data_IF_370756022283
#
_entry.id   IF_370756022283
#
_cell.length_a   1.000
_cell.length_b   1.000
_cell.length_c   1.000
_cell.angle_alpha   90.00
_cell.angle_beta   90.00
_cell.angle_gamma   90.00
#
_symmetry.space_group_name_H-M   'P 1'
#
loop_
_entity.id
_entity.type
_entity.pdbx_description
1 polymer ?
#
# COMPACT_ATOMS: atom_id res chain seq x y z
N UNK A 1 -2.54 28.37 7.37
CA UNK A 1 -1.64 27.00 7.27
C UNK A 1 -0.68 27.05 7.92
N UNK A 2 -0.28 25.82 8.75
CA UNK A 2 0.64 26.06 9.18
C UNK A 2 2.15 25.44 8.96
N UNK A 3 3.20 26.39 8.18
CA UNK A 3 4.42 25.63 7.79
C UNK A 3 4.50 24.69 8.96
N UNK A 4 5.43 23.46 8.15
CA UNK A 4 5.87 22.68 9.00
C UNK A 4 7.30 22.73 9.21
N UNK A 5 8.12 22.76 9.80
CA UNK A 5 9.70 22.66 9.58
C UNK A 5 10.42 22.05 9.29
N UNK A 6 11.49 21.73 8.59
CA UNK A 6 12.51 20.45 7.98
C UNK A 6 12.18 19.46 8.64
N UNK A 7 12.96 20.05 9.63
CA UNK A 7 13.33 18.56 11.20
C UNK A 7 11.38 17.89 11.48
N UNK A 8 10.54 18.29 11.70
CA UNK A 8 8.84 17.79 11.39
C UNK A 8 9.12 16.27 11.25
N UNK A 9 9.67 15.92 10.03
CA UNK A 9 9.60 14.35 9.33
C UNK A 9 10.20 13.68 10.65
N UNK A 10 12.03 14.05 10.47
CA UNK A 10 12.73 13.89 11.14
C UNK A 10 12.28 13.67 13.07
N UNK A 11 11.23 14.39 13.20
CA UNK A 11 11.25 14.11 14.82
C UNK A 11 9.72 13.36 14.74
N UNK A 12 8.72 13.29 13.88
CA UNK A 12 7.80 12.13 13.63
C UNK A 12 8.47 10.74 12.97
N UNK A 13 9.60 10.72 12.68
CA UNK A 13 10.16 9.38 12.41
C UNK A 13 10.65 8.71 14.12
N UNK A 14 11.63 9.63 15.02
CA UNK A 14 11.74 10.00 16.24
C UNK A 14 10.16 9.11 17.16
N UNK A 15 9.16 9.61 17.09
CA UNK A 15 7.87 9.24 17.47
C UNK A 15 7.62 8.05 17.13
N UNK A 16 7.56 7.56 15.85
CA UNK A 16 7.49 6.72 15.24
C UNK A 16 7.73 6.17 15.85
N UNK A 17 9.22 5.87 16.26
CA UNK A 17 9.85 4.94 17.13
C UNK A 17 8.84 4.53 18.79
N UNK A 18 8.69 5.49 19.26
CA UNK A 18 7.56 5.37 20.59
C UNK A 18 6.53 4.63 20.71
N UNK A 19 6.03 4.31 19.39
CA UNK A 19 4.61 3.60 19.09
C UNK A 19 4.89 2.17 18.76
N UNK A 20 6.20 2.15 19.09
CA UNK A 20 7.15 0.36 18.72
C UNK A 20 7.09 0.17 20.22
N UNK A 21 7.00 0.52 21.25
CA UNK A 21 6.98 0.21 22.67
C UNK A 21 5.81 -1.04 22.70
N UNK A 22 6.54 -2.29 23.10
CA UNK A 22 6.17 -3.66 22.82
C UNK A 22 5.16 -3.32 24.19
N UNK A 23 3.92 -3.89 23.99
CA UNK A 23 2.70 -4.58 24.91
C UNK A 23 3.30 -5.01 26.21
N UNK A 24 4.54 -5.59 26.25
CA UNK A 24 4.71 -6.30 27.23
C UNK A 24 5.91 -5.51 28.09
N UNK A 25 6.10 -4.09 28.06
CA UNK A 25 6.64 -3.16 28.73
C UNK A 25 5.63 -2.86 29.89
N UNK A 26 5.56 -3.21 30.89
CA UNK A 26 4.62 -3.12 32.39
C UNK A 26 4.57 -1.39 31.83
N UNK A 27 2.90 -1.42 32.45
CA UNK A 27 2.38 0.06 32.47
C UNK A 27 2.38 0.46 31.94
N UNK A 28 3.33 0.78 30.74
CA UNK A 28 3.51 2.36 29.73
C UNK A 28 3.09 1.31 28.60
N UNK A 29 3.17 0.27 27.95
CA UNK A 29 2.65 -0.94 27.15
C UNK A 29 1.37 -0.77 27.25
N UNK A 30 0.66 -0.83 28.38
CA UNK A 30 -0.63 -1.36 28.53
C UNK A 30 -1.65 -0.14 28.03
N UNK A 31 -1.05 1.61 28.61
CA UNK A 31 -1.56 2.40 28.36
C UNK A 31 -1.39 2.77 26.43
N UNK A 32 0.01 2.67 25.87
CA UNK A 32 0.07 2.87 24.45
C UNK A 32 -0.70 2.02 23.51
N UNK A 33 -0.99 0.42 24.23
CA UNK A 33 -2.35 -0.32 24.12
C UNK A 33 -3.35 0.36 24.09
N UNK A 34 -4.23 0.84 25.08
CA UNK A 34 -4.99 1.71 24.66
C UNK A 34 -5.58 2.42 23.78
N UNK A 35 -4.46 3.54 23.96
CA UNK A 35 -4.52 4.86 23.08
C UNK A 35 -4.42 4.23 21.34
N UNK A 36 -4.14 3.21 21.17
CA UNK A 36 -3.73 2.24 19.50
C UNK A 36 -4.95 1.65 19.63
N UNK A 37 -5.72 0.96 20.28
CA UNK A 37 -7.35 0.51 20.11
C UNK A 37 -8.33 1.77 19.83
N UNK A 38 -8.07 2.84 20.80
CA UNK A 38 -8.95 4.50 20.47
C UNK A 38 -8.57 4.72 19.18
N UNK A 39 -7.26 4.94 18.67
CA UNK A 39 -6.98 5.37 17.64
C UNK A 39 -7.03 4.53 16.16
N UNK A 40 -7.59 3.67 16.26
CA UNK A 40 -7.46 2.50 15.11
C UNK A 40 -9.10 1.78 15.35
N UNK A 41 -10.29 2.88 15.10
CA UNK A 41 -11.63 2.14 14.87
C UNK A 41 -11.64 2.10 13.66
N UNK A 42 -13.06 1.28 12.88
CA UNK A 42 -13.11 1.13 11.75
C UNK A 42 -13.38 2.35 10.64
N UNK A 43 -13.85 3.37 11.35
CA UNK A 43 -14.16 4.76 10.58
C UNK A 43 -12.83 5.58 10.32
N UNK A 44 -11.84 4.95 11.13
CA UNK A 44 -10.54 6.07 11.24
C UNK A 44 -9.31 5.37 10.93
N UNK A 45 -9.53 3.41 10.64
CA UNK A 45 -8.55 2.75 9.58
C UNK A 45 -9.16 1.58 9.08
N UNK A 46 -9.18 2.35 7.41
CA UNK A 46 -9.33 0.83 6.23
C UNK A 46 -8.13 1.39 5.26
N UNK A 47 -7.35 0.13 5.50
CA UNK A 47 -6.64 -0.33 4.60
C UNK A 47 -6.42 -1.25 3.78
N UNK A 48 -6.30 -1.28 2.31
CA UNK A 48 -6.50 -2.41 1.88
C UNK A 48 -5.18 -2.33 1.10
N UNK A 49 -4.15 -3.48 0.71
CA UNK A 49 -2.74 -3.96 -0.02
C UNK A 49 -3.54 -3.95 -1.58
N UNK A 50 -2.47 -3.95 -2.62
CA UNK A 50 -2.77 -3.83 -3.94
C UNK A 50 -1.94 -5.05 -4.24
N UNK A 51 -2.61 -5.93 -4.64
CA UNK A 51 -1.71 -7.14 -5.29
C UNK A 51 -0.11 -7.04 -6.27
N UNK A 52 0.92 -6.96 -5.97
CA UNK A 52 1.60 -6.99 -7.25
C UNK A 52 2.15 -8.61 -7.52
N UNK A 53 2.05 -8.27 -8.87
CA UNK A 53 2.05 -9.37 -10.09
C UNK A 53 0.97 -10.32 -9.61
N UNK A 54 -0.54 -9.70 -9.93
CA UNK A 54 -1.27 -10.20 -9.88
C UNK A 54 -1.58 -10.00 -11.27
N UNK A 55 -2.22 -11.54 -12.35
CA UNK A 55 -1.89 -11.49 -13.43
C UNK A 55 -3.38 -10.86 -14.06
N UNK A 56 -3.80 -10.32 -15.22
CA UNK A 56 -5.18 -10.06 -15.41
C UNK A 56 -5.59 -11.23 -16.65
N UNK A 57 -6.26 -11.49 -16.97
CA UNK A 57 -6.81 -12.07 -18.03
C UNK A 57 -6.84 -12.06 -19.66
N UNK A 58 -6.59 -10.68 -19.36
CA UNK A 58 -6.24 -9.71 -20.73
C UNK A 58 -5.30 -8.59 -20.67
N UNK A 59 -4.13 -8.76 -21.31
CA UNK A 59 -3.09 -7.98 -21.79
C UNK A 59 -2.45 -7.06 -20.17
N UNK A 60 -1.66 -8.32 -19.87
CA UNK A 60 -0.52 -7.74 -18.62
C UNK A 60 -0.23 -6.76 -17.86
N UNK A 61 -1.20 -6.24 -17.65
CA UNK A 61 -1.12 -4.46 -16.54
C UNK A 61 -1.53 -5.28 -15.38
N UNK A 62 -1.06 -5.27 -14.63
CA UNK A 62 -1.07 -5.67 -13.12
C UNK A 62 -1.90 -4.55 -12.66
N UNK A 63 -2.95 -5.19 -11.65
CA UNK A 63 -4.03 -4.38 -10.99
C UNK A 63 -3.38 -3.19 -10.04
N UNK A 64 -2.60 -2.92 -9.50
CA UNK A 64 -2.19 -1.58 -8.79
C UNK A 64 -1.87 -0.24 -10.05
N UNK A 65 -1.28 -0.92 -10.93
CA UNK A 65 -1.18 -0.02 -12.25
C UNK A 65 -2.43 0.67 -13.16
N UNK A 66 -3.45 -0.39 -12.69
CA UNK A 66 -4.81 0.06 -13.19
C UNK A 66 -5.21 0.79 -12.53
N UNK A 67 -5.70 0.27 -11.23
CA UNK A 67 -6.14 1.40 -10.25
C UNK A 67 -5.30 2.71 -10.28
N UNK A 68 -4.48 2.88 -9.65
CA UNK A 68 -3.24 4.17 -9.12
C UNK A 68 -3.20 5.21 -10.51
N UNK A 69 -2.77 4.48 -11.00
CA UNK A 69 -2.53 5.33 -12.59
C UNK A 69 -4.39 6.16 -12.94
N UNK A 70 -4.91 5.69 -12.68
CA UNK A 70 -6.47 5.91 -13.07
C UNK A 70 -6.75 6.69 -11.99
N UNK A 71 -6.64 6.74 -11.02
CA UNK A 71 -6.98 7.53 -9.79
C UNK A 71 -6.06 8.74 -10.01
N UNK A 72 -4.50 8.77 -10.57
CA UNK A 72 -3.63 9.65 -10.78
C UNK A 72 -3.91 10.53 -11.59
N UNK A 73 -4.44 10.12 -13.04
CA UNK A 73 -5.06 10.87 -14.08
C UNK A 73 -6.20 11.70 -13.80
N UNK A 74 -7.34 11.24 -13.12
CA UNK A 74 -8.32 12.08 -12.33
C UNK A 74 -8.29 12.53 -11.05
N UNK A 75 -7.08 12.95 -10.44
CA UNK A 75 -6.67 13.32 -9.54
C UNK A 75 -7.07 15.29 -9.92
N UNK A 76 -8.09 15.75 -8.87
CA UNK A 76 -7.62 17.52 -8.93
C UNK A 76 -5.90 17.91 -8.56
N UNK A 77 -5.64 17.23 -7.65
CA UNK A 77 -4.36 17.70 -6.93
C UNK A 77 -3.17 16.43 -6.27
N UNK A 78 -2.62 16.24 -6.49
CA UNK A 78 -1.61 15.35 -6.33
C UNK A 78 -0.24 16.15 -5.60
N UNK A 79 0.38 14.92 -4.76
CA UNK A 79 1.87 15.35 -4.57
C UNK A 79 2.75 13.80 -4.13
N UNK A 80 3.84 14.15 -4.10
CA UNK A 80 4.98 12.98 -4.05
C UNK A 80 5.97 13.50 -2.54
N UNK A 81 6.40 12.70 -1.97
CA UNK A 81 6.42 13.23 -0.63
C UNK A 81 8.25 12.44 -0.91
N UNK A 82 9.20 14.04 -0.91
CA UNK A 82 10.86 13.45 -0.67
C UNK A 82 10.97 12.55 -0.54
N UNK A 83 11.01 11.70 0.70
CA UNK A 83 11.23 10.79 1.36
C UNK A 83 10.05 9.79 2.01
N UNK A 84 9.99 8.41 2.14
CA UNK A 84 9.27 7.71 3.08
C UNK A 84 9.76 7.55 3.94
N UNK A 85 9.00 8.09 5.07
CA UNK A 85 8.58 8.35 6.49
C UNK A 85 9.50 6.81 7.57
N UNK A 86 8.64 5.55 6.47
CA UNK A 86 8.80 4.87 7.33
C UNK A 86 10.49 4.09 7.10
N UNK A 87 10.95 4.38 5.57
CA UNK A 87 12.17 3.72 5.43
C UNK A 87 13.29 4.58 6.06
N UNK A 88 13.35 5.68 6.30
CA UNK A 88 14.03 6.52 7.10
C UNK A 88 14.07 6.70 8.66
N UNK A 89 12.52 6.41 9.03
CA UNK A 89 12.89 5.88 10.76
C UNK A 89 13.76 4.58 11.11
N UNK A 90 14.03 4.06 10.43
CA UNK A 90 14.55 2.58 10.34
C UNK A 90 15.84 2.51 9.74
N UNK A 91 16.33 3.52 8.77
CA UNK A 91 17.45 3.84 7.97
C UNK A 91 17.46 2.42 7.12
N UNK A 92 16.28 2.59 6.35
CA UNK A 92 16.53 1.27 5.49
C UNK A 92 17.60 1.02 4.25
N UNK A 93 18.55 0.10 4.45
CA UNK A 93 19.42 -0.40 3.36
C UNK A 93 19.09 -1.01 1.75
N UNK A 94 17.88 -1.54 2.31
CA UNK A 94 17.36 -2.29 1.08
C UNK A 94 16.86 -1.94 -0.15
N UNK A 95 15.96 -0.70 0.26
CA UNK A 95 15.28 -0.11 -1.13
C UNK A 95 15.66 1.67 -0.71
N UNK A 96 15.21 2.39 -1.70
CA UNK A 96 15.82 3.34 -1.91
C UNK A 96 14.53 3.90 -1.33
N UNK A 97 15.29 5.28 -0.12
CA UNK A 97 14.53 6.35 0.87
C UNK A 97 13.60 7.39 -0.06
N UNK A 98 14.06 7.56 -0.94
CA UNK A 98 13.93 8.91 -1.91
C UNK A 98 12.50 8.23 -2.30
N UNK A 99 12.15 7.38 -2.47
CA UNK A 99 10.56 7.01 -3.41
C UNK A 99 9.75 7.16 -2.55
N UNK A 100 8.79 8.83 -1.78
CA UNK A 100 7.95 8.05 -1.19
C UNK A 100 6.90 8.04 -1.56
N UNK A 101 6.15 8.21 -0.87
CA UNK A 101 4.45 8.18 -0.70
C UNK A 101 3.48 9.36 -1.73
N UNK A 102 2.74 8.97 -2.48
CA UNK A 102 1.67 9.92 -3.60
C UNK A 102 0.72 10.17 -2.65
N UNK A 103 0.44 11.07 -2.37
CA UNK A 103 -0.63 11.68 -1.95
C UNK A 103 -1.54 12.67 -2.87
N UNK A 104 -3.00 12.06 -2.87
CA UNK A 104 -4.05 12.48 -3.64
C UNK A 104 -5.04 13.21 -3.29
N UNK A 105 -5.80 14.04 -3.97
CA UNK A 105 -7.30 15.09 -3.22
C UNK A 105 -6.66 16.61 -3.22
N UNK A 106 -7.64 16.97 -3.23
CA UNK A 106 -7.53 18.38 -3.57
C UNK A 106 -6.99 19.20 -1.81
N UNK A 107 -6.69 18.45 -0.58
CA UNK A 107 -6.27 19.13 0.09
C UNK A 107 -4.35 18.80 0.19
N UNK A 108 -4.34 17.79 -0.62
CA UNK A 108 -2.73 17.62 -0.83
C UNK A 108 -1.90 19.23 -1.54
N UNK A 109 -2.94 20.42 -1.97
CA UNK A 109 -2.78 21.31 -2.34
C UNK A 109 -1.90 22.36 -1.35
N UNK A 110 -2.01 22.33 0.00
CA UNK A 110 -1.95 22.57 1.11
C UNK A 110 -0.51 22.35 2.18
N UNK A 111 -0.17 20.81 1.26
CA UNK A 111 1.33 20.27 1.76
C UNK A 111 2.69 21.20 1.31
N UNK A 112 2.86 21.03 2.54
CA UNK A 112 4.62 22.14 2.46
C UNK A 112 5.82 21.21 1.40
N UNK A 113 5.87 21.97 0.69
CA UNK A 113 6.81 21.97 -0.48
C UNK A 113 8.29 21.42 0.29
N UNK A 114 8.45 21.83 1.58
CA UNK A 114 9.94 21.23 2.17
C UNK A 114 9.35 19.45 2.44
N UNK A 115 8.88 19.19 2.80
CA UNK A 115 8.28 17.64 2.63
C UNK A 115 7.68 16.82 1.67
N UNK A 116 7.28 18.00 0.19
CA UNK A 116 6.88 16.69 -0.47
C UNK A 116 7.20 17.81 -1.65
N UNK A 117 6.74 17.51 -2.93
CA UNK A 117 6.72 18.36 -4.37
C UNK A 117 5.12 17.73 -4.83
N UNK A 118 4.87 18.93 -5.58
CA UNK A 118 3.80 18.78 -6.43
C UNK A 118 3.79 18.57 -7.42
N UNK A 119 3.06 17.25 -8.21
CA UNK A 119 3.64 16.86 -8.93
C UNK A 119 2.63 16.69 -10.33
N UNK A 120 2.60 16.82 -11.38
CA UNK A 120 2.05 16.51 -12.32
C UNK A 120 1.97 15.07 -12.47
N UNK A 121 0.44 14.75 -13.63
CA UNK A 121 0.20 13.60 -13.52
C UNK A 121 1.09 12.52 -14.55
N UNK A 122 2.06 13.25 -15.02
CA UNK A 122 2.90 12.46 -15.71
C UNK A 122 4.72 11.80 -14.78
N UNK A 123 4.65 12.76 -13.84
CA UNK A 123 5.69 12.97 -12.49
C UNK A 123 4.85 11.34 -12.08
N UNK A 124 3.77 11.46 -11.13
CA UNK A 124 3.28 10.54 -10.89
C UNK A 124 2.97 9.25 -11.15
N UNK A 125 2.82 9.19 -11.91
CA UNK A 125 2.84 7.79 -13.08
C UNK A 125 3.99 7.43 -13.10
N UNK A 126 5.26 8.41 -13.38
CA UNK A 126 6.83 7.71 -13.58
C UNK A 126 6.91 7.38 -12.08
N UNK A 127 6.78 8.05 -11.28
CA UNK A 127 6.62 7.09 -9.58
C UNK A 127 6.37 5.88 -9.20
N UNK A 128 4.64 5.95 -9.57
CA UNK A 128 4.29 4.73 -9.49
C UNK A 128 4.96 3.62 -10.15
N UNK A 129 5.60 3.79 -11.30
CA UNK A 129 6.25 2.72 -12.05
C UNK A 129 7.43 2.38 -11.33
N UNK A 130 8.19 3.32 -11.36
CA UNK A 130 9.62 3.31 -10.16
C UNK A 130 9.28 2.31 -8.89
N UNK A 131 8.40 3.01 -8.51
CA UNK A 131 7.91 2.46 -7.09
C UNK A 131 7.89 0.61 -7.39
N UNK A 132 6.51 0.17 -8.37
CA UNK A 132 6.22 -0.99 -8.44
C UNK A 132 7.91 -2.07 -9.59
N UNK A 133 8.32 -1.46 -10.31
CA UNK A 133 10.40 -1.96 -10.71
C UNK A 133 10.72 -2.07 -9.67
N UNK A 134 10.67 -1.59 -8.38
CA UNK A 134 11.73 -1.89 -7.40
C UNK A 134 10.80 -2.74 -6.32
N UNK A 135 10.08 -3.49 -6.72
CA UNK A 135 9.65 -4.27 -6.06
C UNK A 135 8.76 -3.91 -4.47
N UNK A 136 7.89 -2.56 -4.97
CA UNK A 136 7.48 -2.05 -3.64
C UNK A 136 5.92 -2.56 -3.88
N UNK A 137 5.35 -2.47 -2.35
CA UNK A 137 4.17 -3.34 -2.43
C UNK A 137 3.05 -1.81 -2.36
N UNK A 138 2.26 -1.03 -2.81
CA UNK A 138 1.53 -0.28 -2.71
C UNK A 138 0.45 -0.45 -2.25
N UNK A 139 0.17 0.15 -0.99
CA UNK A 139 -1.26 -0.07 -0.74
C UNK A 139 -1.81 1.56 -0.35
N UNK A 140 -3.23 1.35 -0.73
CA UNK A 140 -4.39 2.09 -0.23
C UNK A 140 -5.14 2.25 0.89
N UNK A 141 -4.85 3.44 1.04
CA UNK A 141 -6.39 3.30 2.97
C UNK A 141 -6.30 4.74 3.53
N UNK A 142 -7.27 4.74 3.67
CA UNK A 142 -7.60 6.05 4.76
C UNK A 142 -7.51 6.19 5.99
N UNK A 143 -6.28 6.12 6.51
CA UNK A 143 -5.91 7.03 8.00
C UNK A 143 -6.44 7.93 8.38
N UNK A 144 -7.49 7.91 8.73
CA UNK A 144 -8.02 9.45 9.82
C UNK A 144 -6.94 10.14 10.73
N UNK A 145 -5.71 10.00 10.88
CA UNK A 145 -4.84 10.41 11.46
C UNK A 145 -3.56 10.94 10.08
N UNK A 146 -3.84 10.67 8.81
CA UNK A 146 -2.86 11.28 7.17
C UNK A 146 -3.14 12.77 7.58
N UNK A 147 -4.47 13.58 7.96
CA UNK A 147 -4.83 14.85 7.34
C UNK A 147 -3.86 15.60 8.94
N UNK A 148 -3.95 14.82 9.91
CA UNK A 148 -3.20 15.77 10.99
C UNK A 148 -1.59 15.42 10.76
N UNK A 149 -1.24 14.40 10.35
CA UNK A 149 0.52 14.23 10.20
C UNK A 149 0.71 15.00 8.92
N UNK A 150 -0.04 15.41 7.96
CA UNK A 150 -0.11 16.06 6.53
C UNK A 150 -0.16 17.21 6.95
N UNK A 151 -0.86 17.66 7.70
CA UNK A 151 -1.26 19.01 8.21
C UNK A 151 -2.45 19.36 6.90
N UNK A 152 -3.11 18.73 6.48
CA UNK A 152 -4.21 19.13 5.43
C UNK A 152 -5.27 19.09 5.69
N UNK A 153 -6.03 19.82 5.16
CA UNK A 153 -7.99 20.15 5.71
C UNK A 153 -8.33 18.94 5.69
N UNK A 154 -9.39 18.69 6.46
CA UNK A 154 -10.13 17.28 6.71
C UNK A 154 -11.91 17.34 5.92
N UNK A 155 -12.01 18.67 5.60
CA UNK A 155 -12.91 18.94 5.22
C UNK A 155 -13.49 18.17 3.57
N UNK A 156 -12.51 17.59 2.88
CA UNK A 156 -12.56 16.97 2.14
C UNK A 156 -11.53 15.54 1.18
N UNK A 157 -11.66 15.15 0.36
CA UNK A 157 -11.59 14.09 0.14
C UNK A 157 -9.74 13.66 -0.11
N UNK A 158 -9.30 12.74 0.70
CA UNK A 158 -7.50 12.97 0.80
C UNK A 158 -7.49 11.17 1.29
N UNK A 159 -6.65 10.78 0.64
CA UNK A 159 -5.68 9.38 0.51
C UNK A 159 -4.03 9.79 0.34
N UNK A 160 -3.75 8.25 1.49
CA UNK A 160 -2.30 8.30 0.91
C UNK A 160 -2.19 6.82 0.43
N UNK A 161 -1.24 6.70 -0.93
CA UNK A 161 -0.62 6.19 -1.72
C UNK A 161 0.42 5.20 -1.46
N UNK A 162 1.13 4.75 -0.30
CA UNK A 162 2.38 4.30 0.09
C UNK A 162 2.64 3.57 -0.46
N UNK A 163 4.13 3.24 -0.98
CA UNK A 163 4.72 1.92 -1.53
C UNK A 163 5.89 1.15 -0.33
N UNK A 164 5.58 0.05 0.24
CA UNK A 164 6.01 -0.58 1.38
C UNK A 164 6.74 -1.27 0.82
N UNK A 165 8.26 -1.41 1.12
CA UNK A 165 8.99 -2.08 1.97
C UNK A 165 8.72 -3.20 2.76
N UNK A 166 9.58 -4.65 2.21
CA UNK A 166 9.37 -5.57 3.01
C UNK A 166 9.77 -5.53 3.75
N UNK A 167 11.06 -4.57 4.72
CA UNK A 167 12.09 -4.89 5.46
C UNK A 167 12.02 -3.94 6.52
N UNK A 168 10.79 -2.81 6.53
CA UNK A 168 10.77 -1.74 7.02
C UNK A 168 9.16 -0.98 7.23
N UNK A 169 8.66 -1.42 6.53
CA UNK A 169 7.62 -1.19 6.51
C UNK A 169 6.63 -0.96 7.85
N UNK A 170 6.92 0.11 8.19
CA UNK A 170 5.71 0.04 9.66
C UNK A 170 4.12 -1.08 9.70
N UNK A 171 4.05 -0.44 8.56
CA UNK A 171 2.47 -1.33 8.60
C UNK A 171 3.00 -2.76 8.61
N UNK A 172 4.16 -3.10 7.94
CA UNK A 172 4.18 -4.70 8.28
C UNK A 172 4.66 -5.63 9.13
N UNK A 173 5.71 -4.40 10.17
CA UNK A 173 6.38 -4.51 11.25
C UNK A 173 5.35 -4.63 12.44
N UNK A 174 4.57 -3.59 12.53
CA UNK A 174 3.12 -2.84 13.03
C UNK A 174 2.22 -3.99 13.21
N UNK A 175 2.12 -4.41 11.95
CA UNK A 175 0.58 -5.60 12.13
C UNK A 175 0.79 -6.59 12.70
N UNK A 176 1.97 -6.57 13.22
CA UNK A 176 1.64 -8.33 14.34
C UNK A 176 1.68 -7.37 15.50
N UNK A 177 2.14 -6.43 15.93
CA UNK A 177 1.69 -5.78 17.43
C UNK A 177 0.42 -5.28 17.72
N UNK A 178 -0.48 -5.20 16.75
CA UNK A 178 -1.60 -4.45 16.27
C UNK A 178 -2.79 -5.54 17.11
N UNK A 179 -3.47 -5.02 18.36
CA UNK A 179 -4.72 -5.77 18.39
C UNK A 179 -5.32 -6.16 17.61
N UNK A 180 -5.95 -7.42 18.01
CA UNK A 180 -6.85 -8.51 16.85
C UNK A 180 -7.56 -7.32 16.41
N UNK A 181 -8.51 -6.35 16.93
CA UNK A 181 -9.34 -5.51 16.12
C UNK A 181 -8.78 -4.68 15.10
N UNK A 182 -7.41 -4.10 15.39
CA UNK A 182 -7.59 -3.43 14.73
C UNK A 182 -6.53 -4.30 13.33
N UNK A 183 -5.92 -5.40 13.87
CA UNK A 183 -5.88 -6.17 12.29
C UNK A 183 -6.88 -6.85 11.39
N UNK A 184 -8.33 -6.07 12.13
CA UNK A 184 -9.20 -6.80 11.32
C UNK A 184 -9.62 -5.05 10.49
N UNK A 185 -9.24 -4.38 10.81
CA UNK A 185 -9.43 -2.64 10.13
C UNK A 185 -8.11 -3.08 8.46
N UNK A 186 -7.51 -3.83 8.63
CA UNK A 186 -6.27 -3.98 7.28
C UNK A 186 -7.26 -5.23 6.71
N UNK A 187 -7.71 -5.05 5.67
CA UNK A 187 -8.60 -5.73 4.86
C UNK A 187 -7.56 -6.57 3.60
N UNK A 188 -7.87 -7.86 3.28
CA UNK A 188 -7.64 -8.58 2.12
C UNK A 188 -8.44 -7.78 0.92
N UNK A 189 -7.71 -7.88 -0.85
CA UNK A 189 -8.37 -7.47 -1.40
C UNK A 189 -9.78 -8.49 -2.08
N UNK A 190 -10.74 -8.36 -1.55
CA UNK A 190 -11.77 -9.87 -2.30
C UNK A 190 -11.56 -9.91 -3.15
N UNK A 191 -11.92 -11.14 -3.86
CA UNK A 191 -12.48 -11.89 -5.13
C UNK A 191 -10.45 -12.22 -5.61
N UNK A 192 -9.64 -11.68 -4.65
CA UNK A 192 -8.12 -11.97 -4.98
C UNK A 192 -7.71 -13.50 -4.36
N UNK A 193 -7.17 -14.14 -4.65
CA UNK A 193 -6.71 -15.22 -4.14
C UNK A 193 -5.26 -15.50 -4.38
N UNK A 194 -4.73 -16.49 -3.49
CA UNK A 194 -2.85 -16.69 -3.44
C UNK A 194 -2.73 -18.46 -2.99
N UNK A 195 -2.79 -18.85 -4.04
CA UNK A 195 -2.71 -20.21 -4.39
C UNK A 195 -0.75 -20.82 -4.27
N UNK A 196 -0.53 -22.17 -4.15
CA UNK A 196 0.40 -22.77 -3.96
C UNK A 196 0.38 -24.03 -5.27
N UNK A 197 1.12 -23.75 -6.31
CA UNK A 197 1.43 -24.68 -7.28
C UNK A 197 2.43 -25.89 -6.66
N UNK A 198 1.40 -26.86 -5.95
CA UNK A 198 2.30 -28.00 -5.17
C UNK A 198 3.62 -28.92 -6.03
N UNK A 199 3.33 -28.87 -7.73
CA UNK A 199 4.46 -29.49 -8.31
C UNK A 199 6.15 -28.98 -8.73
N UNK A 200 5.90 -27.42 -8.49
CA UNK A 200 6.66 -26.64 -8.71
C UNK A 200 7.17 -25.87 -7.45
N UNK A 201 6.75 -26.44 -6.61
CA UNK A 201 7.13 -25.33 -5.17
C UNK A 201 7.62 -27.04 -4.44
N UNK A 202 9.49 -26.16 -4.15
CA UNK A 202 10.52 -27.31 -3.33
C UNK A 202 10.56 -26.66 -2.06
N UNK A 203 9.41 -26.58 -1.85
CA UNK A 203 9.71 -26.07 0.12
C UNK A 203 10.76 -25.20 0.91
N UNK A 204 11.51 -24.53 0.22
CA UNK A 204 12.16 -23.43 0.13
C UNK A 204 12.46 -22.36 1.36
N UNK A 205 10.86 -22.64 1.89
CA UNK A 205 10.32 -21.38 3.28
C UNK A 205 10.26 -19.83 2.79
N UNK A 206 11.24 -19.30 1.64
CA UNK A 206 11.30 -18.30 0.99
C UNK A 206 10.01 -17.80 1.51
N UNK A 207 9.01 -17.97 0.69
CA UNK A 207 7.35 -17.38 0.91
C UNK A 207 6.72 -17.06 2.33
N UNK A 208 7.21 -18.38 3.45
CA UNK A 208 7.00 -18.39 4.10
C UNK A 208 7.72 -17.23 5.11
N UNK A 209 8.92 -16.79 5.14
CA UNK A 209 9.74 -15.90 5.81
C UNK A 209 10.04 -14.41 5.04
N UNK A 210 8.89 -14.38 4.35
CA UNK A 210 8.48 -12.74 3.73
C UNK A 210 7.10 -12.48 4.20
N UNK A 211 6.97 -13.41 5.19
CA UNK A 211 4.95 -13.41 5.26
C UNK A 211 4.95 -12.38 6.57
N UNK A 212 4.80 -11.20 5.79
CA UNK A 212 4.19 -10.16 7.41
C UNK A 212 2.92 -11.26 8.38
N UNK A 213 2.26 -11.28 7.46
CA UNK A 213 0.55 -11.68 7.81
C UNK A 213 0.90 -12.96 8.65
N UNK A 214 1.84 -14.10 8.42
CA UNK A 214 1.91 -14.99 8.89
C UNK A 214 1.05 -15.87 8.07
N UNK A 215 0.43 -15.97 7.07
CA UNK A 215 -0.48 -16.69 6.30
C UNK A 215 0.39 -17.53 5.60
N UNK A 216 1.71 -17.76 4.95
CA UNK A 216 2.30 -18.37 4.31
C UNK A 216 3.23 -19.21 5.21
N UNK A 217 3.05 -20.71 5.53
CA UNK A 217 3.87 -21.44 6.50
C UNK A 217 4.21 -22.48 5.28
N UNK A 218 5.23 -23.55 6.17
CA UNK A 218 5.63 -24.68 5.52
C UNK A 218 5.09 -25.83 6.56
N UNK A 219 4.28 -27.02 5.53
CA UNK A 219 3.88 -27.89 5.81
C UNK A 219 3.92 -29.29 5.00
N UNK A 220 4.20 -30.50 5.73
CA UNK A 220 4.57 -31.16 4.73
C UNK A 220 5.74 -31.45 3.42
N UNK A 221 6.58 -30.40 4.09
CA UNK A 221 7.81 -30.32 2.97
C UNK A 221 7.39 -29.06 1.72
N UNK A 222 6.19 -28.63 1.58
CA UNK A 222 5.53 -27.81 0.69
C UNK A 222 4.93 -26.09 1.42
N UNK A 223 5.06 -25.39 0.76
CA UNK A 223 4.34 -23.93 1.39
C UNK A 223 3.03 -24.22 0.99
N UNK A 224 2.48 -23.33 2.16
CA UNK A 224 0.49 -23.53 1.91
C UNK A 224 0.18 -21.86 2.88
N UNK A 225 -0.74 -21.92 1.86
CA UNK A 225 -1.42 -20.17 2.56
C UNK A 225 -2.43 -20.45 3.07
N UNK A 226 -2.74 -19.52 4.71
CA UNK A 226 -3.92 -19.75 5.35
C UNK A 226 -4.61 -19.03 4.70
N UNK A 227 -6.00 -18.49 4.22
CA UNK A 227 -6.72 -17.42 3.39
C UNK A 227 -6.98 -16.86 4.23
N UNK A 228 -7.18 -17.38 5.67
CA UNK A 228 -8.26 -16.32 6.48
C UNK A 228 -6.96 -15.10 7.40
N UNK A 229 -5.60 -15.45 7.29
CA UNK A 229 -4.64 -14.85 7.75
C UNK A 229 -3.92 -13.88 6.75
N UNK A 230 -4.34 -13.96 4.76
CA UNK A 230 -3.73 -13.87 3.54
C UNK A 230 -4.50 -12.12 3.51
N UNK A 231 -3.86 -11.47 3.90
CA UNK A 231 -3.94 -10.20 3.27
C UNK A 231 -3.73 -9.69 1.44
N UNK A 232 -3.59 -10.86 0.54
CA UNK A 232 -3.44 -10.45 -0.73
C UNK A 232 -2.68 -9.83 -1.26
N UNK A 233 -1.76 -9.66 -0.52
CA UNK A 233 -0.38 -8.57 -1.04
C UNK A 233 0.33 -8.87 -1.83
N UNK A 234 0.86 -10.05 -2.14
CA UNK A 234 1.49 -10.51 -3.34
C UNK A 234 2.88 -11.04 -2.99
N UNK A 235 3.44 -10.60 -1.81
CA UNK A 235 4.60 -10.21 -1.30
C UNK A 235 5.88 -12.23 -1.75
N UNK A 236 4.67 -13.21 -1.26
CA UNK A 236 5.11 -14.30 -1.48
C UNK A 236 5.14 -14.77 -2.64
N UNK A 237 4.96 -14.20 -3.53
CA UNK A 237 4.68 -14.60 -5.12
C UNK A 237 6.06 -14.04 -5.88
N UNK A 238 6.34 -12.79 -5.18
CA UNK A 238 7.22 -12.07 -5.89
C UNK A 238 8.35 -12.70 -4.87
N UNK A 239 8.58 -13.08 -3.65
CA UNK A 239 9.67 -13.77 -3.30
C UNK A 239 9.99 -15.21 -3.70
N UNK A 240 9.36 -15.59 -4.13
CA UNK A 240 9.29 -17.66 -4.67
C UNK A 240 9.96 -17.66 -5.96
N UNK A 241 11.18 -18.57 -5.80
CA UNK A 241 12.12 -18.47 -7.16
C UNK A 241 11.60 -19.72 -8.01
N UNK A 242 10.78 -19.94 -7.65
CA UNK A 242 10.26 -21.40 -8.36
C UNK A 242 8.95 -21.13 -9.48
N UNK A 243 8.50 -19.64 -8.67
CA UNK A 243 7.26 -19.29 -9.27
C UNK A 243 6.11 -19.85 -8.96
N UNK A 244 6.27 -20.88 -7.52
CA UNK A 244 5.23 -21.34 -7.28
C UNK A 244 3.81 -21.17 -6.65
N UNK A 245 4.30 -19.46 -6.65
CA UNK A 245 2.98 -18.89 -5.46
C UNK A 245 2.61 -17.87 -6.78
N UNK A 246 0.84 -18.50 -7.09
CA UNK A 246 -0.16 -17.53 -7.84
C UNK A 246 -0.80 -16.38 -7.08
N UNK A 247 -0.69 -15.58 -7.36
CA UNK A 247 -2.16 -14.86 -7.27
C UNK A 247 -2.83 -14.49 -8.25
N UNK A 248 -4.22 -14.63 -8.15
CA UNK A 248 -5.40 -14.78 -8.99
C UNK A 248 -6.61 -13.50 -8.44
N UNK A 249 -7.36 -13.34 -10.14
CA UNK A 249 -8.09 -12.43 -9.36
C UNK A 249 -9.91 -13.35 -10.31
N UNK A 250 -10.66 -13.53 -9.46
CA UNK A 250 -11.46 -14.56 -10.24
C UNK A 250 -12.66 -13.28 -11.08
N UNK A 251 -12.63 -11.94 -10.03
CA UNK A 251 -13.75 -11.20 -11.20
C UNK A 251 -13.14 -9.88 -11.06
N UNK A 252 -11.91 -9.28 -12.05
CA UNK A 252 -11.57 -8.32 -11.92
C UNK A 252 -12.28 -6.98 -11.64
N UNK A 253 -13.14 -6.66 -12.50
CA UNK A 253 -14.41 -5.80 -12.27
C UNK A 253 -14.98 -5.80 -10.87
N UNK A 254 -15.74 -6.50 -10.56
CA UNK A 254 -16.15 -6.49 -9.08
C UNK A 254 -15.14 -6.67 -8.01
N UNK A 255 -13.99 -7.31 -8.81
CA UNK A 255 -12.65 -6.71 -7.12
C UNK A 255 -12.63 -5.42 -7.07
N UNK A 256 -11.98 -4.94 -8.45
CA UNK A 256 -11.74 -2.76 -8.33
C UNK A 256 -13.19 -2.27 -8.36
N UNK A 257 -14.04 -2.61 -8.13
CA UNK A 257 -15.42 -1.78 -7.95
C UNK A 257 -15.49 -1.76 -6.51
N UNK A 258 -15.58 -3.27 -6.00
CA UNK A 258 -15.60 -3.13 -4.42
C UNK A 258 -14.77 -2.22 -3.90
N UNK A 259 -13.42 -2.69 -4.06
CA UNK A 259 -12.41 -1.46 -3.44
C UNK A 259 -12.38 0.29 -3.52
N UNK A 260 -12.83 0.39 -4.84
CA UNK A 260 -13.28 1.94 -5.35
C UNK A 260 -14.46 2.35 -4.56
N UNK A 261 -15.35 1.31 -3.95
CA UNK A 261 -16.62 1.73 -3.60
C UNK A 261 -16.49 2.05 -1.81
N UNK A 262 -15.33 0.96 -1.08
CA UNK A 262 -14.72 0.84 -0.16
C UNK A 262 -14.09 2.05 0.25
N UNK A 263 -12.71 2.44 -1.02
CA UNK A 263 -12.10 3.80 -0.69
C UNK A 263 -13.35 5.57 -0.87
N UNK A 264 -14.25 4.86 -1.85
CA UNK A 264 -15.33 6.29 -1.90
C UNK A 264 -15.98 6.66 -0.60
N UNK A 265 -16.34 5.44 0.26
CA UNK A 265 -17.08 5.53 1.34
C UNK A 265 -16.51 5.83 2.13
N UNK A 266 -15.14 5.08 2.55
CA UNK A 266 -14.57 5.88 3.71
C UNK A 266 -13.66 7.45 4.00
N UNK A 267 -13.34 7.46 2.18
CA UNK A 267 -12.40 9.10 1.87
C UNK A 267 -13.85 9.88 2.08
N UNK A 268 -15.19 9.55 0.95
CA UNK A 268 -15.94 10.30 -0.07
C UNK A 268 -15.01 11.10 -1.26
N UNK A 269 -15.79 11.27 -2.27
CA UNK A 269 -15.87 12.18 -3.81
C UNK A 269 -14.29 11.92 -4.25
N UNK A 270 -13.34 10.64 -3.89
CA UNK A 270 -12.35 10.78 -4.75
C UNK A 270 -12.88 10.01 -6.01
N UNK A 271 -12.13 10.61 -7.04
CA UNK A 271 -12.07 10.71 -8.77
C UNK A 271 -12.06 9.13 -8.96
N UNK A 272 -12.66 8.43 -8.31
CA UNK A 272 -12.79 6.83 -8.88
C UNK A 272 -13.68 6.78 -9.99
N UNK A 273 -13.33 5.59 -11.15
CA UNK A 273 -14.01 5.08 -11.96
C UNK A 273 -14.18 4.06 -12.14
N UNK A 274 -15.28 3.64 -12.69
CA UNK A 274 -15.45 2.15 -13.16
C UNK A 274 -14.27 1.14 -13.90
N UNK A 275 -13.95 0.44 -13.13
CA UNK A 275 -12.99 -0.77 -13.91
C UNK A 275 -12.73 -0.85 -15.72
N UNK A 276 -14.01 -0.34 -16.21
CA UNK A 276 -13.93 -0.39 -17.92
C UNK A 276 -13.54 0.81 -17.99
N UNK A 277 -13.92 1.74 -16.95
CA UNK A 277 -13.23 3.33 -17.87
C UNK A 277 -11.82 3.24 -17.35
N UNK A 278 -11.06 2.49 -16.54
CA UNK A 278 -9.92 2.63 -16.14
C UNK A 278 -8.90 1.72 -16.99
N UNK A 279 -9.95 0.67 -17.54
CA UNK A 279 -9.27 0.06 -18.76
C UNK A 279 -9.26 0.62 -19.89
N UNK A 280 -10.26 1.38 -20.68
CA UNK A 280 -10.06 2.01 -21.43
C UNK A 280 -8.81 2.80 -21.68
N UNK A 281 -8.77 3.24 -20.83
CA UNK A 281 -7.71 4.59 -20.49
C UNK A 281 -6.41 4.10 -20.50
N UNK A 282 -6.12 2.80 -19.81
CA UNK A 282 -4.68 2.44 -20.05
C UNK A 282 -4.63 1.67 -21.57
N UNK A 283 -5.70 1.59 -22.32
CA UNK A 283 -5.48 0.82 -23.58
C UNK A 283 -5.09 2.15 -24.54
N UNK A 284 -6.05 2.95 -23.79
CA UNK A 284 -5.49 4.26 -24.93
C UNK A 284 -3.94 5.19 -24.61
N UNK A 285 -3.63 5.05 -23.40
CA UNK A 285 -2.40 5.49 -23.16
C UNK A 285 -1.21 4.44 -23.36
N UNK A 286 -1.58 2.98 -23.88
CA UNK A 286 -0.64 2.20 -24.23
C UNK A 286 -0.67 2.57 -25.74
N UNK A 287 -1.75 3.28 -26.64
CA UNK A 287 -1.59 3.11 -28.24
C UNK A 287 -0.83 4.66 -28.57
N UNK A 288 -0.87 5.45 -27.11
CA UNK A 288 -0.60 6.86 -27.72
C UNK A 288 1.10 6.99 -27.32
N UNK A 289 1.93 5.96 -27.10
CA UNK A 289 3.24 5.91 -26.44
C UNK A 289 3.69 5.33 -28.02
N UNK A 290 4.74 5.75 -28.45
CA UNK A 290 5.30 5.30 -29.84
C UNK A 290 6.15 4.07 -29.40
N UNK A 291 6.97 4.16 -28.24
CA UNK A 291 8.12 3.89 -27.64
C UNK A 291 7.89 2.63 -27.58
N UNK A 292 7.26 1.23 -27.83
CA UNK A 292 6.84 -0.06 -27.81
C UNK A 292 7.96 -1.02 -28.96
N UNK A 293 8.33 -0.34 -29.51
CA UNK A 293 8.96 -1.11 -30.92
C UNK A 293 10.66 -0.85 -31.15
N UNK A 294 11.47 -0.82 -29.65
CA UNK A 294 12.82 -1.47 -29.91
C UNK A 294 12.75 -2.39 -28.85
N UNK A 295 13.08 -3.94 -29.35
CA UNK A 295 14.34 -4.55 -28.65
C UNK A 295 14.49 -5.12 -27.24
#
# INVERSE_FOLDING_TARGET
MGTRPQWYLTFLAKIWKLAYIKPSVPVFGRFMYKIRVNATTPDQLNISYLPVNAALSVDSLSLPRVILEGMIRRSEHRIITHRCTCRDAWKCKNYDRNIGCIHIGLPTAEEDAAVAHHASVEEAIAHLRRALAAGLVPFIGHVSADNTIWNVSKDRPFTTVCFCCRCCCTNFDYYRHLPPEAQACIHRLHGVTVGVDRDRCIGCGKCAAVCWAGAAVLGGGKSRIDPDRCKTCGVCAQACPQQAICVSVENVEATVNDLLGRINRDVGGLPVASYRELKAQGEEAALSNPHKDRG
#
